data_IF_961535897335
#
_entry.id   IF_961535897335
#
_cell.length_a   1.000
_cell.length_b   1.000
_cell.length_c   1.000
_cell.angle_alpha   90.00
_cell.angle_beta   90.00
_cell.angle_gamma   90.00
#
_symmetry.space_group_name_H-M   'P 1'
#
loop_
_entity.id
_entity.type
_entity.pdbx_description
1 polymer ?
#
# COMPACT_ATOMS: atom_id res chain seq x y z
N UNK A 1 -1.22 16.56 -21.48
CA UNK A 1 0.05 15.57 -21.35
C UNK A 1 -0.38 15.19 -19.55
N UNK A 2 -0.01 14.03 -19.36
CA UNK A 2 -0.20 14.01 -17.82
C UNK A 2 1.01 14.20 -17.62
N UNK A 3 1.00 14.72 -16.19
CA UNK A 3 2.39 14.55 -15.93
C UNK A 3 2.72 13.37 -14.59
N UNK A 4 4.15 12.89 -14.68
CA UNK A 4 4.29 11.57 -13.76
C UNK A 4 4.69 12.17 -12.69
N UNK A 5 3.88 11.90 -11.92
CA UNK A 5 4.80 12.19 -9.86
C UNK A 5 5.77 11.22 -9.91
N UNK A 6 6.93 11.54 -9.29
CA UNK A 6 7.89 10.33 -8.71
C UNK A 6 8.16 10.78 -7.29
N UNK A 7 7.95 9.47 -6.70
CA UNK A 7 8.54 9.43 -5.24
C UNK A 7 9.76 8.50 -5.05
N UNK A 8 10.44 9.21 -4.52
CA UNK A 8 11.45 8.20 -3.50
C UNK A 8 10.72 7.85 -2.15
N UNK A 9 10.70 6.34 -1.66
CA UNK A 9 10.14 5.94 -0.47
C UNK A 9 10.83 5.06 0.18
N UNK A 10 10.89 4.82 1.84
CA UNK A 10 11.69 3.98 2.22
C UNK A 10 11.61 3.82 3.66
N UNK A 11 11.97 2.94 4.14
CA UNK A 11 11.58 2.34 5.70
C UNK A 11 12.20 1.62 6.06
N UNK A 12 12.43 1.58 7.16
CA UNK A 12 13.49 0.11 8.27
C UNK A 12 12.95 -1.48 7.42
N UNK A 13 11.19 -1.30 7.37
CA UNK A 13 10.77 -2.48 7.61
C UNK A 13 9.25 -2.01 6.95
N UNK A 14 8.99 -3.55 6.05
CA UNK A 14 7.95 -3.52 4.94
C UNK A 14 6.99 -4.59 5.40
N UNK A 15 5.38 -4.37 5.33
CA UNK A 15 5.22 -6.05 5.10
C UNK A 15 3.90 -5.67 4.04
N UNK A 16 3.58 -6.12 2.82
CA UNK A 16 3.37 -6.38 1.88
C UNK A 16 2.46 -7.35 1.70
N UNK A 17 1.04 -7.79 2.55
CA UNK A 17 0.89 -8.89 3.18
C UNK A 17 0.35 -10.36 1.61
N UNK A 18 0.78 -11.20 1.99
CA UNK A 18 0.21 -11.98 0.62
C UNK A 18 -1.19 -12.53 1.59
N UNK A 19 -2.30 -12.52 0.69
CA UNK A 19 -3.68 -12.42 0.95
C UNK A 19 -3.47 -13.90 1.39
N UNK A 20 -2.82 -15.14 0.79
CA UNK A 20 -2.96 -16.68 0.64
C UNK A 20 -2.48 -17.08 2.21
N UNK A 21 -1.92 -16.16 3.01
CA UNK A 21 -1.05 -16.25 4.57
C UNK A 21 -1.25 -14.93 5.18
N UNK A 22 -2.80 -15.16 5.93
CA UNK A 22 -3.34 -14.17 6.42
C UNK A 22 -2.83 -13.90 7.85
N UNK A 23 -2.72 -15.67 8.42
CA UNK A 23 -2.32 -15.87 9.75
C UNK A 23 -0.87 -15.72 10.47
N UNK A 24 -0.32 -15.94 9.99
CA UNK A 24 1.67 -15.94 9.40
C UNK A 24 1.56 -14.96 8.50
N UNK A 25 1.98 -13.72 8.61
CA UNK A 25 1.67 -12.58 7.92
C UNK A 25 3.49 -12.73 7.35
N UNK A 26 2.98 -13.06 5.67
CA UNK A 26 4.25 -12.83 4.83
C UNK A 26 3.70 -11.99 3.89
N UNK A 27 4.92 -10.92 3.67
CA UNK A 27 5.50 -10.08 2.79
C UNK A 27 5.37 -10.50 1.36
N UNK A 28 4.89 -9.76 0.13
CA UNK A 28 5.67 -9.28 -1.11
C UNK A 28 6.83 -9.46 -1.51
N UNK A 29 8.33 -10.06 -2.25
CA UNK A 29 9.16 -9.34 -2.48
C UNK A 29 9.17 -8.22 -2.39
N UNK A 30 8.43 -7.16 -2.81
CA UNK A 30 8.14 -6.13 -3.41
C UNK A 30 6.58 -5.15 -2.89
N UNK A 31 7.17 -4.01 -3.19
CA UNK A 31 5.63 -2.82 -2.75
C UNK A 31 4.48 -3.39 -3.78
N UNK A 32 3.29 -3.69 -3.69
CA UNK A 32 2.38 -3.79 -4.08
C UNK A 32 1.97 -1.85 -5.02
N UNK A 33 0.91 -2.01 -6.05
CA UNK A 33 0.71 -1.00 -6.81
C UNK A 33 -0.55 -0.41 -6.15
N UNK A 34 -1.44 -1.47 -5.44
CA UNK A 34 -2.09 -0.69 -3.83
C UNK A 34 -1.56 -0.27 -3.29
N UNK A 35 -0.57 -0.64 -2.51
CA UNK A 35 0.49 0.01 -1.24
C UNK A 35 1.05 1.18 -1.59
N UNK A 36 1.39 1.66 -2.76
CA UNK A 36 2.22 2.57 -3.54
C UNK A 36 0.98 3.58 -3.91
N UNK A 37 -0.18 2.97 -4.08
CA UNK A 37 -0.88 4.33 -4.66
C UNK A 37 -1.72 4.54 -3.08
N UNK A 38 -1.64 4.07 -1.99
CA UNK A 38 -2.04 4.45 -0.99
C UNK A 38 -0.83 5.46 -0.10
N UNK A 39 -0.09 5.75 -0.56
CA UNK A 39 1.65 6.60 -0.04
C UNK A 39 1.22 7.67 -0.93
N UNK A 40 0.81 7.67 -2.46
CA UNK A 40 0.20 8.97 -2.76
C UNK A 40 -0.68 9.83 -2.02
N UNK A 41 -1.92 8.83 -2.26
CA UNK A 41 -3.16 9.04 -0.96
C UNK A 41 -3.03 10.01 -0.07
N UNK A 42 -2.36 9.02 0.99
CA UNK A 42 -1.99 9.72 1.95
C UNK A 42 -1.30 11.53 2.06
N UNK A 43 -0.46 11.57 1.03
CA UNK A 43 0.00 12.81 1.02
C UNK A 43 -0.90 13.93 -0.22
N UNK A 44 -1.95 13.00 -0.64
CA UNK A 44 -2.71 13.82 -1.36
C UNK A 44 -4.23 12.76 -1.65
N UNK A 45 -5.37 13.40 -1.31
CA UNK A 45 -6.81 12.59 -1.90
C UNK A 45 -7.54 13.40 -1.98
N UNK A 46 -8.18 13.34 -2.81
CA UNK A 46 -9.95 13.66 -3.10
C UNK A 46 -10.57 12.98 -4.09
N UNK A 47 -11.84 13.37 -3.28
CA UNK A 47 -13.14 12.73 -4.78
C UNK A 47 -12.46 12.83 -6.01
N UNK A 48 -12.41 13.89 -6.16
CA UNK A 48 -12.21 14.21 -8.05
C UNK A 48 -10.96 13.53 -8.30
N UNK A 49 -9.94 12.95 -7.78
CA UNK A 49 -8.43 12.68 -7.90
C UNK A 49 -8.61 10.89 -7.72
N UNK A 50 -7.82 10.43 -8.37
CA UNK A 50 -7.41 9.11 -8.44
C UNK A 50 -5.64 9.02 -8.98
N UNK A 51 -4.88 8.33 -8.28
CA UNK A 51 -3.54 7.62 -8.66
C UNK A 51 -3.78 6.65 -8.89
N UNK A 52 -2.81 6.91 -10.39
CA UNK A 52 -2.06 5.53 -11.04
C UNK A 52 -0.89 5.41 -11.18
N UNK A 53 -0.48 3.71 -10.27
CA UNK A 53 0.70 3.61 -10.30
C UNK A 53 1.37 3.24 -11.51
N UNK A 54 2.39 4.02 -12.77
CA UNK A 54 2.83 3.23 -13.79
C UNK A 54 3.73 2.26 -13.56
N UNK A 55 4.88 2.25 -12.65
CA UNK A 55 5.95 1.84 -12.58
C UNK A 55 7.00 1.96 -11.23
N UNK A 56 7.52 0.86 -10.90
CA UNK A 56 8.09 0.49 -9.91
C UNK A 56 9.45 0.50 -9.91
N UNK A 57 10.56 1.46 -9.25
CA UNK A 57 11.88 0.90 -9.53
C UNK A 57 12.17 0.46 -7.86
N UNK A 58 12.88 -0.79 -7.79
CA UNK A 58 13.16 -1.39 -6.30
C UNK A 58 15.14 -0.99 -5.97
N UNK A 59 15.49 0.05 -5.22
CA UNK A 59 16.23 0.51 -4.92
C UNK A 59 17.26 0.13 -4.17
N UNK A 60 16.75 -0.89 -2.84
CA UNK A 60 17.96 -1.84 -2.11
C UNK A 60 17.40 -3.26 -2.63
N UNK A 61 18.52 -4.00 -2.01
CA UNK A 61 18.44 -5.25 -2.43
C UNK A 61 17.17 -6.16 -1.26
N UNK A 62 16.21 -6.90 -1.89
CA UNK A 62 15.20 -7.64 -0.83
C UNK A 62 16.15 -8.25 0.12
N UNK A 63 15.64 -8.01 1.11
CA UNK A 63 16.35 -8.67 2.32
C UNK A 63 15.11 -8.86 3.08
N UNK A 64 15.11 -9.50 4.11
CA UNK A 64 13.87 -10.27 4.78
C UNK A 64 14.32 -10.40 6.58
N UNK A 65 13.55 -9.86 7.15
CA UNK A 65 13.55 -10.48 8.66
C UNK A 65 11.94 -11.04 9.03
N UNK A 66 12.69 -11.86 10.56
CA UNK A 66 11.72 -13.08 10.78
C UNK A 66 11.34 -11.75 11.73
N UNK A 67 10.31 -11.58 12.31
CA UNK A 67 10.01 -10.97 13.75
C UNK A 67 8.27 -12.23 14.34
N UNK A 68 8.61 -12.32 15.77
CA UNK A 68 7.86 -13.01 16.34
C UNK A 68 6.65 -11.71 17.27
N UNK A 69 5.49 -11.43 17.24
CA UNK A 69 4.50 -10.66 17.99
C UNK A 69 3.73 -11.25 18.64
N UNK A 70 3.21 -10.91 20.08
CA UNK A 70 1.82 -11.22 20.64
C UNK A 70 1.21 -10.38 20.31
N UNK A 71 0.00 -11.51 19.24
CA UNK A 71 -1.31 -10.56 18.87
C UNK A 71 -2.22 -11.07 19.71
N UNK A 72 -3.54 -10.81 19.12
CA UNK A 72 -4.77 -11.08 20.02
C UNK A 72 -5.70 -11.80 19.10
N UNK A 73 -5.77 -13.20 19.50
CA UNK A 73 -6.35 -14.30 18.90
C UNK A 73 -7.64 -14.59 18.51
N UNK A 74 -8.61 -13.43 19.03
CA UNK A 74 -9.84 -13.91 19.05
C UNK A 74 -10.69 -12.04 18.50
N UNK A 75 -11.31 -12.40 17.72
CA UNK A 75 -11.78 -11.57 17.19
C UNK A 75 -13.17 -11.26 18.43
N UNK A 76 -13.64 -10.18 18.51
CA UNK A 76 -15.10 -9.31 19.06
C UNK A 76 -16.25 -9.64 18.42
N UNK A 77 -17.41 -10.94 19.11
CA UNK A 77 -18.27 -11.02 18.27
C UNK A 77 -19.40 -9.89 18.50
N UNK A 78 -19.92 -9.17 17.31
CA UNK A 78 -21.14 -8.71 17.63
C UNK A 78 -21.96 -9.34 19.16
N UNK A 79 -22.56 -8.71 20.25
CA UNK A 79 -23.68 -9.11 21.13
C UNK A 79 -24.81 -9.96 20.55
N UNK A 80 -25.02 -11.02 21.44
CA UNK A 80 -26.03 -11.69 20.97
C UNK A 80 -27.58 -10.85 21.41
N UNK A 81 -28.94 -11.47 21.10
CA UNK A 81 -29.71 -11.17 21.70
C UNK A 81 -30.40 -11.04 23.06
N UNK A 82 -29.42 -12.29 23.64
CA UNK A 82 -29.80 -12.07 25.34
C UNK A 82 -28.33 -11.55 25.90
N UNK A 83 -27.34 -11.05 25.16
CA UNK A 83 -26.70 -10.09 25.89
C UNK A 83 -27.40 -8.97 26.30
N UNK A 84 -28.15 -8.30 25.03
CA UNK A 84 -28.35 -6.96 24.72
C UNK A 84 -29.55 -6.94 25.60
N UNK A 85 -30.33 -8.21 26.10
CA UNK A 85 -31.26 -8.27 26.49
C UNK A 85 -31.17 -8.33 28.28
N UNK A 86 -29.84 -8.41 28.72
CA UNK A 86 -29.04 -8.26 29.84
C UNK A 86 -30.00 -10.16 30.88
N UNK A 87 -29.74 -10.88 29.74
CA UNK A 87 -30.08 -12.16 30.45
C UNK A 87 -28.62 -12.93 30.24
N UNK A 88 -27.92 -12.40 29.59
CA UNK A 88 -26.21 -13.11 29.46
C UNK A 88 -25.95 -13.02 30.79
N UNK A 89 -24.94 -14.68 31.50
CA UNK A 89 -24.36 -14.37 32.76
C UNK A 89 -23.12 -14.47 32.17
N UNK A 90 -22.78 -14.47 30.43
CA UNK A 90 -21.06 -14.85 29.76
C UNK A 90 -20.86 -13.19 29.37
N UNK A 91 -19.45 -13.17 30.28
CA UNK A 91 -18.48 -11.93 29.63
C UNK A 91 -18.93 -11.51 28.33
N UNK A 92 -18.95 -10.26 28.31
CA UNK A 92 -19.04 -9.42 26.90
C UNK A 92 -17.64 -9.47 25.99
N UNK A 93 -16.65 -9.93 27.17
CA UNK A 93 -15.18 -9.42 26.57
C UNK A 93 -14.44 -10.40 26.88
N UNK A 94 -13.33 -10.38 26.59
CA UNK A 94 -12.04 -11.82 27.24
C UNK A 94 -10.71 -10.76 27.38
N UNK A 95 -10.29 -11.69 28.94
CA UNK A 95 -8.99 -11.48 28.93
C UNK A 95 -7.91 -11.32 28.24
N UNK A 96 -7.14 -10.49 27.68
CA UNK A 96 -5.66 -10.77 26.95
C UNK A 96 -4.76 -11.69 27.19
N UNK A 97 -4.81 -12.10 28.35
CA UNK A 97 -3.57 -12.59 28.92
C UNK A 97 -4.25 -14.03 28.43
N UNK A 98 -5.17 -14.35 28.21
CA UNK A 98 -6.02 -15.79 27.90
C UNK A 98 -6.14 -15.89 26.75
N UNK A 99 -6.20 -15.20 25.73
CA UNK A 99 -6.61 -15.07 24.24
C UNK A 99 -5.33 -14.63 23.45
N UNK A 100 -3.54 -14.44 24.24
CA UNK A 100 -2.88 -14.19 23.22
C UNK A 100 -2.13 -15.17 22.55
N UNK A 101 -1.78 -14.69 21.25
CA UNK A 101 -1.06 -15.85 20.28
C UNK A 101 0.37 -15.21 19.84
N UNK A 102 0.85 -16.28 19.50
CA UNK A 102 2.34 -15.29 19.23
C UNK A 102 2.17 -15.85 18.05
N UNK A 103 2.61 -14.74 16.85
CA UNK A 103 2.53 -14.67 15.34
C UNK A 103 3.64 -14.45 14.64
N UNK A 104 4.07 -15.31 13.93
CA UNK A 104 5.50 -15.09 13.50
C UNK A 104 5.02 -14.44 12.29
N UNK A 105 6.25 -13.27 11.59
CA UNK A 105 5.85 -12.76 10.36
C UNK A 105 7.36 -12.83 9.75
N UNK A 106 7.36 -13.08 8.21
CA UNK A 106 8.37 -12.80 7.44
C UNK A 106 8.31 -10.91 7.06
N UNK A 107 9.15 -10.62 7.18
CA UNK A 107 8.97 -9.02 6.57
C UNK A 107 9.96 -8.47 5.88
N UNK A 108 9.91 -7.43 4.89
CA UNK A 108 10.83 -6.75 4.24
C UNK A 108 11.44 -6.34 5.27
N UNK A 109 13.15 -5.80 5.02
CA UNK A 109 14.04 -4.82 6.05
C UNK A 109 14.52 -4.16 5.11
N UNK A 110 14.89 -2.80 5.11
CA UNK A 110 15.77 -1.70 4.81
C UNK A 110 15.60 -1.88 3.09
N UNK A 111 13.98 -1.39 2.89
CA UNK A 111 13.33 -0.85 2.07
C UNK A 111 13.69 0.46 1.18
N UNK A 112 14.09 0.68 0.25
CA UNK A 112 13.80 1.67 -0.67
C UNK A 112 13.39 1.26 -2.04
N UNK A 113 12.84 2.12 -2.29
CA UNK A 113 11.73 2.10 -4.13
C UNK A 113 11.81 3.68 -4.49
N UNK A 114 11.71 4.16 -5.80
CA UNK A 114 11.00 4.85 -6.44
C UNK A 114 9.84 4.37 -7.32
N UNK A 115 8.75 5.59 -6.97
CA UNK A 115 7.55 4.76 -6.73
C UNK A 115 6.88 6.38 -8.43
N UNK A 116 6.68 5.67 -9.45
CA UNK A 116 5.85 6.18 -10.49
C UNK A 116 4.21 6.23 -10.59
N UNK A 117 3.71 7.85 -10.69
CA UNK A 117 2.48 7.88 -10.82
C UNK A 117 1.66 8.67 -11.40
N UNK A 118 0.34 8.39 -11.93
CA UNK A 118 -0.13 9.12 -12.91
C UNK A 118 -1.23 9.78 -11.62
N UNK A 119 -1.59 11.43 -11.84
CA UNK A 119 -2.63 12.01 -11.33
C UNK A 119 -3.48 12.18 -12.40
N UNK A 120 -4.96 11.21 -12.19
CA UNK A 120 -6.10 11.52 -13.01
C UNK A 120 -7.19 12.50 -12.37
N UNK A 121 -7.83 13.31 -13.08
CA UNK A 121 -8.76 14.38 -12.54
C UNK A 121 -9.96 14.17 -13.60
N UNK A 122 -11.01 13.94 -12.08
CA UNK A 122 -12.68 13.44 -12.94
C UNK A 122 -13.15 15.30 -12.56
N UNK A 123 -13.45 16.13 -13.47
CA UNK A 123 -14.24 17.04 -13.84
C UNK A 123 -15.36 16.88 -12.85
N UNK A 124 -16.10 15.63 -13.53
CA UNK A 124 -17.74 15.51 -13.28
C UNK A 124 -18.14 15.83 -11.35
N UNK A 125 -16.62 15.61 -10.97
CA UNK A 125 -16.71 15.75 -9.41
C UNK A 125 -16.00 16.40 -8.62
N UNK A 126 -15.59 17.43 -9.47
CA UNK A 126 -14.84 18.64 -9.12
C UNK A 126 -14.86 20.19 -9.71
N UNK A 127 -16.53 20.37 -10.76
CA UNK A 127 -16.61 21.44 -11.58
C UNK A 127 -16.31 22.72 -11.48
N UNK A 128 -15.78 23.04 -10.28
CA UNK A 128 -15.14 24.49 -10.26
C UNK A 128 -13.61 24.45 -9.97
N UNK A 129 -12.68 23.40 -10.38
CA UNK A 129 -11.68 22.79 -10.16
C UNK A 129 -10.54 22.40 -11.39
N UNK A 130 -9.74 22.34 -11.41
CA UNK A 130 -8.87 21.64 -12.62
C UNK A 130 -7.71 20.65 -12.18
N UNK A 131 -7.44 20.09 -13.05
CA UNK A 131 -5.96 19.42 -12.74
C UNK A 131 -4.74 19.87 -12.17
N UNK A 132 -4.62 21.01 -12.57
CA UNK A 132 -3.55 21.76 -12.29
C UNK A 132 -2.98 22.26 -10.82
N UNK A 133 -4.58 22.78 -10.37
CA UNK A 133 -4.88 22.80 -8.98
C UNK A 133 -4.14 22.02 -7.90
N UNK A 134 -4.54 20.38 -8.32
CA UNK A 134 -4.38 18.93 -7.20
C UNK A 134 -3.10 18.93 -7.94
N UNK A 135 -2.83 18.93 -9.27
CA UNK A 135 -0.89 18.45 -9.55
C UNK A 135 -0.31 19.71 -8.35
N UNK A 136 0.00 20.65 -8.79
CA UNK A 136 0.37 22.06 -7.79
C UNK A 136 -0.17 21.75 -6.19
N UNK A 137 -1.03 21.00 -5.47
CA UNK A 137 -0.87 20.80 -4.39
C UNK A 137 -0.52 19.39 -3.76
N UNK A 138 -0.30 18.39 -4.37
CA UNK A 138 0.27 17.56 -4.39
C UNK A 138 1.80 17.52 -4.36
N UNK A 139 2.05 18.18 -5.34
CA UNK A 139 3.78 18.96 -5.34
C UNK A 139 4.46 19.46 -4.64
N UNK A 140 3.59 20.34 -3.86
CA UNK A 140 3.78 21.24 -2.46
C UNK A 140 4.03 21.02 -1.49
N UNK A 141 3.16 19.99 -1.34
CA UNK A 141 2.96 18.89 -0.40
C UNK A 141 4.00 18.08 0.16
N UNK A 142 4.08 17.41 -0.94
CA UNK A 142 5.35 16.14 -0.95
C UNK A 142 6.72 16.71 -0.97
N UNK A 143 7.02 17.99 -1.64
CA UNK A 143 8.49 18.86 -1.17
C UNK A 143 8.37 19.50 0.22
N UNK A 144 7.34 19.64 1.37
CA UNK A 144 7.61 19.71 2.48
C UNK A 144 7.44 18.84 3.43
N UNK A 145 7.54 17.34 2.88
CA UNK A 145 6.64 16.11 3.66
C UNK A 145 5.46 16.31 4.26
N UNK A 146 4.79 16.84 3.68
CA UNK A 146 3.58 17.27 4.29
C UNK A 146 2.36 15.95 3.70
N UNK A 147 1.66 15.36 4.77
CA UNK A 147 0.45 14.39 4.57
C UNK A 147 -0.45 14.04 5.44
N UNK A 148 -1.88 14.06 4.55
CA UNK A 148 -2.78 14.09 6.09
C UNK A 148 -2.89 12.92 6.81
N UNK A 149 -2.10 11.70 7.06
CA UNK A 149 -1.82 10.74 7.77
C UNK A 149 -0.67 9.98 7.55
N UNK A 150 0.33 9.83 7.82
CA UNK A 150 1.91 9.14 8.24
C UNK A 150 1.44 8.10 7.03
N UNK A 151 2.25 8.25 5.64
CA UNK A 151 2.12 6.98 4.76
C UNK A 151 3.02 5.51 5.65
N UNK A 152 2.58 4.45 5.06
CA UNK A 152 3.24 3.48 5.87
C UNK A 152 3.44 2.24 4.63
N UNK A 153 4.51 1.65 5.43
CA UNK A 153 4.58 0.47 3.73
C UNK A 153 4.09 -0.89 4.57
N UNK A 154 2.77 -0.89 4.02
CA UNK A 154 1.75 -2.85 3.94
C UNK A 154 1.15 -2.57 4.90
N UNK A 155 1.49 -2.49 6.50
CA UNK A 155 0.94 -2.50 7.58
C UNK A 155 0.88 -1.16 8.37
N UNK A 156 0.03 -0.52 9.64
CA UNK A 156 0.59 0.90 10.29
C UNK A 156 2.05 0.95 10.85
N UNK A 157 2.10 -0.19 11.44
CA UNK A 157 3.41 -0.22 12.07
C UNK A 157 4.80 -0.23 11.39
N UNK A 158 4.78 0.18 10.04
CA UNK A 158 6.08 0.46 9.02
C UNK A 158 5.58 1.61 8.86
N UNK A 159 6.35 3.09 9.44
CA UNK A 159 6.54 4.15 8.81
C UNK A 159 7.10 4.36 7.32
N UNK A 160 6.74 4.68 6.47
CA UNK A 160 7.22 4.92 5.24
C UNK A 160 7.86 6.63 5.35
N UNK A 161 8.99 6.78 4.97
CA UNK A 161 9.22 8.11 4.72
C UNK A 161 9.41 8.57 2.95
N UNK A 162 9.42 9.88 2.86
CA UNK A 162 9.53 9.93 1.41
C UNK A 162 9.59 11.49 1.12
N UNK A 163 10.13 11.31 -0.46
CA UNK A 163 10.65 12.26 -0.80
C UNK A 163 10.09 12.52 -2.46
N UNK A 164 10.04 14.01 -2.75
CA UNK A 164 9.49 14.32 -4.00
C UNK A 164 10.99 14.33 -4.88
N UNK A 165 11.20 13.37 -6.02
CA UNK A 165 12.03 13.87 -7.05
C UNK A 165 11.79 14.31 -7.97
N UNK A 166 11.88 15.63 -8.30
CA UNK A 166 11.98 16.83 -9.26
C UNK A 166 12.36 15.83 -10.92
N UNK A 167 13.67 15.32 -10.43
CA UNK A 167 14.12 15.31 -11.71
C UNK A 167 15.10 14.13 -11.31
N UNK A 168 14.32 13.03 -12.20
CA UNK A 168 14.65 11.68 -12.52
C UNK A 168 16.01 11.33 -13.06
N UNK A 169 16.47 12.03 -14.46
CA UNK A 169 17.32 12.08 -15.00
C UNK A 169 18.93 12.73 -13.96
N UNK A 170 18.64 13.50 -13.19
CA UNK A 170 19.67 13.74 -12.25
C UNK A 170 20.02 12.67 -10.52
N UNK A 171 18.60 12.69 -10.23
CA UNK A 171 18.68 11.54 -9.55
C UNK A 171 19.58 9.82 -9.76
N UNK A 172 20.80 10.14 -9.27
CA UNK A 172 21.71 9.65 -9.21
C UNK A 172 21.97 7.62 -8.55
N UNK A 173 20.39 7.70 -7.77
CA UNK A 173 20.40 6.21 -7.24
C UNK A 173 19.97 5.17 -8.53
N UNK A 174 20.65 4.16 -8.69
CA UNK A 174 20.08 3.18 -10.01
C UNK A 174 19.43 2.29 -9.33
N UNK A 175 18.12 1.64 -9.82
CA UNK A 175 17.58 0.19 -9.59
C UNK A 175 18.52 -0.34 -9.23
N UNK A 176 18.59 -1.63 -8.92
CA UNK A 176 18.90 -2.82 -8.69
C UNK A 176 19.08 -3.65 -9.52
N UNK A 177 20.43 -4.37 -9.79
CA UNK A 177 20.64 -5.08 -11.22
C UNK A 177 20.11 -6.57 -11.46
N UNK A 178 18.81 -6.56 -10.63
CA UNK A 178 18.39 -7.49 -10.42
C UNK A 178 17.20 -8.32 -11.84
N UNK A 179 17.25 -9.17 -12.33
CA UNK A 179 15.78 -9.74 -12.93
C UNK A 179 15.21 -10.81 -11.71
N UNK A 180 14.34 -10.87 -11.55
CA UNK A 180 13.32 -11.54 -10.67
C UNK A 180 11.85 -11.95 -11.37
N UNK A 181 11.44 -13.02 -11.40
CA UNK A 181 10.00 -13.27 -11.59
C UNK A 181 9.50 -12.88 -10.36
N UNK A 182 8.44 -12.18 -9.93
CA UNK A 182 7.34 -12.05 -9.14
C UNK A 182 6.18 -13.19 -9.10
N UNK A 183 5.92 -13.49 -9.85
CA UNK A 183 4.69 -14.17 -9.90
C UNK A 183 3.22 -13.02 -9.70
N UNK A 184 2.22 -14.13 -9.74
CA UNK A 184 1.12 -13.33 -9.82
C UNK A 184 0.81 -12.41 -7.81
N UNK A 185 1.28 -11.08 -8.25
CA UNK A 185 1.03 -10.44 -6.91
C UNK A 185 -0.35 -9.27 -6.59
N UNK A 186 -1.10 -9.10 -5.71
CA UNK A 186 -1.92 -8.18 -5.26
C UNK A 186 -1.85 -6.98 -6.49
N UNK A 187 -2.63 -6.64 -7.36
CA UNK A 187 -2.74 -5.37 -8.06
C UNK A 187 -3.68 -4.40 -7.40
N UNK A 188 -4.29 -4.19 -7.06
CA UNK A 188 -5.25 -3.63 -6.05
C UNK A 188 -6.63 -3.79 -5.99
N UNK A 189 -7.69 -3.23 -4.96
CA UNK A 189 -8.92 -3.95 -4.79
C UNK A 189 -9.64 -2.86 -5.72
N UNK A 190 -10.65 -3.53 -6.30
CA UNK A 190 -11.79 -2.88 -6.82
C UNK A 190 -13.34 -2.76 -5.98
N UNK A 191 -13.02 -1.39 -5.93
CA UNK A 191 -14.06 -0.75 -5.56
C UNK A 191 -15.45 0.12 -5.91
N UNK A 192 -15.49 -0.62 -6.92
CA UNK A 192 -16.84 -0.75 -7.76
C UNK A 192 -17.83 -1.16 -7.01
N UNK A 193 -18.14 -2.26 -6.24
CA UNK A 193 -19.22 -2.32 -5.19
C UNK A 193 -18.63 -1.95 -3.92
N UNK A 194 -18.59 -0.93 -2.91
CA UNK A 194 -18.09 -0.69 -1.91
C UNK A 194 -19.00 -1.29 -0.63
N UNK A 195 -19.75 -2.41 -0.56
CA UNK A 195 -20.16 -3.16 0.59
C UNK A 195 -18.67 -4.36 0.25
N UNK A 196 -18.23 -5.23 -0.84
CA UNK A 196 -17.54 -6.45 -1.24
C UNK A 196 -16.31 -5.89 -2.60
N UNK A 197 -15.54 -5.39 -1.76
CA UNK A 197 -14.28 -5.03 -2.48
C UNK A 197 -13.32 -5.88 -3.04
N UNK A 198 -13.10 -6.02 -4.70
CA UNK A 198 -12.89 -7.49 -5.17
C UNK A 198 -10.85 -8.03 -5.40
N UNK A 199 -10.66 -8.23 -5.14
CA UNK A 199 -8.73 -8.01 -4.92
C UNK A 199 -8.63 -8.63 -6.73
N UNK A 200 -7.61 -7.79 -7.27
CA UNK A 200 -7.48 -7.85 -8.97
C UNK A 200 -5.90 -8.10 -8.59
N UNK A 201 -5.28 -8.88 -9.36
CA UNK A 201 -3.89 -9.64 -9.50
C UNK A 201 -3.22 -9.40 -10.58
N UNK A 202 -1.96 -9.32 -10.50
CA UNK A 202 -1.28 -8.77 -12.29
C UNK A 202 -0.23 -10.11 -11.70
N UNK A 203 0.98 -10.77 -13.11
CA UNK A 203 1.82 -11.55 -12.80
C UNK A 203 2.84 -10.31 -13.25
N UNK A 204 3.37 -10.17 -11.84
CA UNK A 204 4.83 -8.80 -11.94
C UNK A 204 5.92 -9.72 -12.23
N UNK A 205 7.10 -9.39 -13.02
CA UNK A 205 8.08 -9.50 -13.17
C UNK A 205 8.93 -8.11 -12.91
N UNK A 206 10.15 -8.00 -12.39
CA UNK A 206 11.34 -7.07 -12.39
C UNK A 206 12.12 -7.34 -13.01
N UNK A 207 12.72 -6.01 -13.95
CA UNK A 207 13.73 -6.12 -15.21
C UNK A 207 14.58 -5.56 -14.44
N UNK A 208 16.07 -5.58 -14.10
CA UNK A 208 17.40 -4.58 -13.38
C UNK A 208 16.59 -3.70 -12.71
N UNK A 209 15.72 -3.99 -11.74
CA UNK A 209 14.91 -3.44 -10.67
C UNK A 209 13.66 -2.99 -11.23
N UNK A 210 13.58 -2.68 -12.41
CA UNK A 210 12.04 -2.07 -12.76
C UNK A 210 11.36 -2.95 -12.76
N UNK A 211 9.55 -2.26 -12.19
CA UNK A 211 8.48 -3.37 -12.56
C UNK A 211 7.71 -2.26 -13.23
N UNK A 212 6.95 -2.60 -14.09
CA UNK A 212 6.16 -2.06 -14.76
C UNK A 212 4.66 -2.69 -14.38
N UNK A 213 3.93 -1.60 -14.07
CA UNK A 213 2.59 -1.60 -13.71
C UNK A 213 1.54 -1.25 -14.79
N UNK A 214 0.96 -2.58 -15.28
CA UNK A 214 -0.57 -2.08 -16.47
C UNK A 214 -1.07 -1.24 -16.21
N UNK A 215 -2.05 -0.78 -17.16
CA UNK A 215 -2.89 -0.14 -16.73
C UNK A 215 -4.24 -1.16 -15.86
N UNK A 216 -5.42 -0.08 -14.85
CA UNK A 216 -6.16 -0.78 -14.77
C UNK A 216 -6.94 -1.70 -15.67
N UNK A 217 -6.98 -1.25 -16.58
CA UNK A 217 -8.13 -1.92 -17.96
C UNK A 217 -7.66 -2.64 -18.83
N UNK A 218 -6.41 -2.92 -18.29
CA UNK A 218 -5.63 -4.13 -19.76
C UNK A 218 -5.83 -5.09 -18.99
N UNK A 219 -5.93 -6.32 -20.22
CA UNK A 219 -6.12 -7.49 -20.14
C UNK A 219 -4.92 -8.64 -18.76
N UNK A 220 -3.94 -7.77 -18.68
CA UNK A 220 -3.00 -8.65 -17.85
C UNK A 220 -3.54 -8.74 -16.36
N UNK A 221 -4.32 -7.11 -15.89
CA UNK A 221 -5.21 -7.19 -14.71
C UNK A 221 -6.43 -8.19 -14.43
N UNK A 222 -6.23 -9.00 -13.51
CA UNK A 222 -7.42 -10.27 -13.41
C UNK A 222 -7.80 -10.35 -12.01
N UNK A 223 -9.14 -10.57 -11.63
CA UNK A 223 -9.91 -10.90 -10.65
C UNK A 223 -11.14 -10.11 -11.04
#
# INVERSE_FOLDING_TARGET
MSVNFCLEVSGDYACFTRPEMKVERVSYDVITPSAARAIFEAILWKPAIRWQITHIEVLNPINWISVRRNEVGKVFNTPNAKQMAGHSTESMGFYIEDERQQRAGLFLRDVKYRLYANLHFDGSKDPNSNYGKYAAMFERRAKKGQCFNQPYLGTREFSCDFRLVEDTQNDNIPPIEEDKDLGWMLYDLDYSDGNNPLPRFFNAAMKQGLIRVPAWDSEEVRG
#
